data_IF_360088439339
#
_entry.id   IF_360088439339
#
_cell.length_a   1.000
_cell.length_b   1.000
_cell.length_c   1.000
_cell.angle_alpha   90.00
_cell.angle_beta   90.00
_cell.angle_gamma   90.00
#
_symmetry.space_group_name_H-M   'P 1'
#
loop_
_entity.id
_entity.type
_entity.pdbx_description
1 polymer ?
#
# COMPACT_ATOMS: atom_id res chain seq x y z
N UNK A 1 6.24 25.07 7.13
CA UNK A 1 7.11 24.32 6.37
C UNK A 1 8.22 23.44 7.45
N UNK A 2 8.75 22.45 7.19
CA UNK A 2 8.70 21.10 7.63
C UNK A 2 10.16 21.10 7.69
N UNK A 3 10.76 20.91 9.07
CA UNK A 3 12.33 21.21 9.73
C UNK A 3 13.38 20.14 9.03
N UNK A 4 13.78 20.15 7.94
CA UNK A 4 14.96 19.39 7.36
C UNK A 4 16.41 19.17 8.20
N UNK A 5 16.50 19.91 8.99
CA UNK A 5 17.61 19.94 9.67
C UNK A 5 17.71 18.18 10.90
N UNK A 6 16.42 18.16 10.90
CA UNK A 6 16.28 16.52 11.76
C UNK A 6 16.74 15.27 11.13
N UNK A 7 17.22 15.47 9.77
CA UNK A 7 17.40 14.27 8.41
C UNK A 7 18.89 14.20 8.36
N UNK A 8 19.53 12.85 8.21
CA UNK A 8 20.51 12.89 8.01
C UNK A 8 21.53 13.81 7.24
N UNK A 9 22.91 14.03 7.61
CA UNK A 9 23.62 15.11 6.83
C UNK A 9 24.27 14.47 5.47
N UNK A 10 24.18 12.78 5.20
CA UNK A 10 24.12 12.42 3.77
C UNK A 10 23.34 13.12 3.16
N UNK A 11 23.31 13.92 1.69
CA UNK A 11 22.89 14.00 0.89
C UNK A 11 22.10 12.74 0.12
N UNK A 12 22.68 11.56 -0.14
CA UNK A 12 21.65 10.31 -0.72
C UNK A 12 20.78 10.10 0.22
N UNK A 13 21.06 9.92 1.31
CA UNK A 13 20.22 9.44 2.37
C UNK A 13 18.83 10.62 2.83
N UNK A 14 19.53 11.73 2.81
CA UNK A 14 18.37 12.58 2.73
C UNK A 14 17.79 13.19 1.92
N UNK A 15 17.74 12.68 0.57
CA UNK A 15 17.49 12.69 -1.10
C UNK A 15 16.14 11.20 -0.48
N UNK A 16 16.53 10.45 -0.32
CA UNK A 16 15.89 9.14 -0.14
C UNK A 16 14.82 8.97 0.62
N UNK A 17 14.78 9.89 2.30
CA UNK A 17 14.06 9.95 3.09
C UNK A 17 12.65 10.93 2.43
N UNK A 18 12.86 12.45 1.82
CA UNK A 18 12.63 12.71 1.62
C UNK A 18 11.97 12.69 0.16
N UNK A 19 12.23 11.61 -0.57
CA UNK A 19 11.62 11.07 -1.52
C UNK A 19 10.09 10.35 -1.32
N UNK A 20 10.46 9.53 -0.39
CA UNK A 20 9.78 8.59 0.62
C UNK A 20 8.59 9.41 0.76
N UNK A 21 9.13 10.50 2.14
CA UNK A 21 7.74 11.10 2.86
C UNK A 21 7.00 12.41 1.41
N UNK A 22 7.37 12.65 0.54
CA UNK A 22 6.76 13.02 -0.77
C UNK A 22 6.02 12.09 -1.25
N UNK A 23 6.50 10.85 -1.43
CA UNK A 23 5.35 9.50 -1.85
C UNK A 23 4.19 9.62 -1.12
N UNK A 24 4.76 9.82 0.34
CA UNK A 24 3.57 9.58 1.40
C UNK A 24 2.62 10.69 1.44
N UNK A 25 3.27 12.17 1.61
CA UNK A 25 2.15 13.15 1.16
C UNK A 25 1.39 13.08 0.39
N UNK A 26 1.95 13.07 -0.88
CA UNK A 26 1.07 13.01 -2.29
C UNK A 26 0.16 11.85 -2.29
N UNK A 27 0.53 10.59 -1.56
CA UNK A 27 -0.53 9.53 -1.82
C UNK A 27 -1.61 9.83 -0.85
N UNK A 28 -0.95 10.89 0.69
CA UNK A 28 -1.93 11.15 1.27
C UNK A 28 -3.14 12.00 1.08
N UNK A 29 -2.83 13.10 0.04
CA UNK A 29 -3.21 13.82 -0.93
C UNK A 29 -4.23 13.46 -1.74
N UNK A 30 -3.58 12.14 -2.74
CA UNK A 30 -4.58 11.36 -3.44
C UNK A 30 -5.43 10.57 -2.95
N UNK A 31 -6.27 9.96 -4.06
CA UNK A 31 -7.16 9.15 -3.47
C UNK A 31 -6.65 7.78 -3.19
N UNK A 32 -6.80 8.13 -1.76
CA UNK A 32 -6.39 7.02 -0.61
C UNK A 32 -6.88 5.11 -0.70
N UNK A 33 -7.94 5.18 -1.46
CA UNK A 33 -8.45 4.13 -1.64
C UNK A 33 -7.60 3.78 -3.29
N UNK A 34 -7.13 4.53 -3.81
CA UNK A 34 -6.19 4.01 -5.14
C UNK A 34 -4.67 3.38 -4.72
N UNK A 35 -4.23 3.99 -3.51
CA UNK A 35 -3.13 3.76 -2.78
C UNK A 35 -3.35 1.98 -2.42
N UNK A 36 -4.42 2.12 -1.55
CA UNK A 36 -4.75 0.84 -1.07
C UNK A 36 -4.92 -0.35 -2.21
N UNK A 37 -5.35 0.34 -3.43
CA UNK A 37 -5.51 -0.78 -4.66
C UNK A 37 -4.39 -1.15 -5.24
N UNK A 38 -2.90 0.30 -5.23
CA UNK A 38 -1.47 -0.07 -5.78
C UNK A 38 -0.78 -1.44 -4.95
N UNK A 39 -1.12 -1.00 -3.72
CA UNK A 39 -0.21 -2.28 -2.70
C UNK A 39 -0.96 -3.59 -3.21
N UNK A 40 -2.26 -3.56 -3.29
CA UNK A 40 -3.08 -5.06 -3.81
C UNK A 40 -2.92 -5.44 -4.94
N UNK A 41 -2.91 -5.00 -6.23
CA UNK A 41 -2.07 -5.26 -7.13
C UNK A 41 -0.76 -5.65 -7.43
N UNK A 42 0.54 -5.41 -6.21
CA UNK A 42 1.68 -5.45 -6.21
C UNK A 42 1.42 -7.58 -5.70
N UNK A 43 0.60 -7.52 -4.63
CA UNK A 43 0.38 -8.71 -3.97
C UNK A 43 -0.41 -9.19 -5.01
N UNK A 44 -1.37 -9.09 -6.20
CA UNK A 44 -1.74 -10.10 -6.70
C UNK A 44 -0.94 -10.30 -7.91
N UNK A 45 -0.77 -9.38 -8.57
CA UNK A 45 0.12 -9.35 -10.19
C UNK A 45 1.99 -9.65 -9.46
N UNK A 46 2.51 -9.48 -8.69
CA UNK A 46 3.58 -9.35 -8.63
C UNK A 46 3.97 -10.63 -7.78
N UNK A 47 3.26 -10.41 -6.34
CA UNK A 47 3.41 -11.95 -5.21
C UNK A 47 2.78 -12.96 -5.82
N UNK A 48 1.69 -12.97 -6.87
CA UNK A 48 1.12 -14.07 -7.33
C UNK A 48 -0.15 -14.43 -6.25
N UNK A 49 -0.18 -13.45 -5.03
CA UNK A 49 -1.50 -14.00 -4.20
C UNK A 49 -3.11 -14.09 -4.70
N UNK A 50 -3.66 -15.28 -4.41
CA UNK A 50 -4.82 -14.90 -5.16
C UNK A 50 -6.09 -13.81 -3.98
N UNK A 51 -6.40 -13.27 -4.75
CA UNK A 51 -7.46 -12.33 -4.15
C UNK A 51 -8.44 -13.07 -2.95
N UNK A 52 -9.11 -14.31 -3.15
CA UNK A 52 -9.57 -15.74 -2.61
C UNK A 52 -8.62 -15.19 -0.82
N UNK A 53 -7.53 -15.41 -1.52
CA UNK A 53 -6.32 -15.82 -0.04
C UNK A 53 -6.64 -14.31 1.05
N UNK A 54 -6.83 -13.60 -0.03
CA UNK A 54 -6.38 -12.25 1.15
C UNK A 54 -7.26 -11.86 1.75
N UNK A 55 -8.85 -11.62 1.08
CA UNK A 55 -9.83 -11.61 1.54
C UNK A 55 -10.51 -12.68 2.68
N UNK A 56 -9.53 -14.06 2.38
CA UNK A 56 -9.94 -15.04 3.84
C UNK A 56 -8.56 -14.38 4.88
N UNK A 57 -7.47 -13.82 4.40
CA UNK A 57 -6.94 -13.18 5.84
C UNK A 57 -7.59 -11.81 6.12
N UNK A 58 -7.76 -11.43 5.25
CA UNK A 58 -8.64 -9.82 5.92
C UNK A 58 -10.02 -10.68 6.84
N UNK A 59 -10.31 -11.09 6.77
CA UNK A 59 -11.87 -11.73 6.99
C UNK A 59 -12.86 -10.57 6.61
N UNK A 60 -12.88 -11.03 5.18
CA UNK A 60 -13.80 -10.12 4.27
C UNK A 60 -13.97 -10.92 2.80
N UNK A 61 -15.02 -10.33 2.30
CA UNK A 61 -15.31 -11.45 1.04
C UNK A 61 -14.78 -10.89 -0.30
N UNK A 62 -14.25 -12.02 -1.19
CA UNK A 62 -13.35 -11.87 -2.30
C UNK A 62 -13.65 -10.90 -3.36
N UNK A 63 -14.93 -10.27 -3.55
CA UNK A 63 -16.22 -9.60 -3.98
C UNK A 63 -15.54 -8.14 -3.47
N UNK A 64 -15.06 -7.56 -2.15
CA UNK A 64 -14.75 -6.57 -1.54
C UNK A 64 -13.19 -6.26 -1.85
N UNK A 65 -12.55 -7.17 -2.25
CA UNK A 65 -11.01 -7.22 -3.23
C UNK A 65 -11.40 -6.27 -4.57
N UNK A 66 -12.07 -7.27 -5.21
CA UNK A 66 -12.48 -6.92 -6.81
C UNK A 66 -13.34 -5.53 -6.83
N UNK A 67 -14.05 -5.07 -6.37
CA UNK A 67 -14.30 -3.52 -5.88
C UNK A 67 -13.07 -2.75 -5.67
N UNK A 68 -11.97 -2.62 -4.62
CA UNK A 68 -11.08 -2.51 -4.79
C UNK A 68 -10.23 -2.06 -5.93
N UNK A 69 -9.95 -3.56 -6.83
CA UNK A 69 -9.13 -3.27 -7.77
C UNK A 69 -9.75 -2.87 -9.38
N UNK A 70 -11.16 -2.19 -9.12
CA UNK A 70 -11.36 -1.56 -10.35
C UNK A 70 -10.85 0.00 -10.59
N UNK A 71 -11.57 0.47 -11.54
CA UNK A 71 -10.42 1.44 -11.38
C UNK A 71 -11.77 2.57 -11.87
N UNK A 72 -12.10 3.48 -11.71
CA UNK A 72 -11.78 4.45 -10.25
C UNK A 72 -12.54 3.08 -9.05
N UNK A 73 -11.63 2.99 -7.97
CA UNK A 73 -12.09 1.81 -6.87
C UNK A 73 -13.63 2.30 -6.67
N UNK A 74 -14.14 0.93 -6.03
CA UNK A 74 -15.91 1.47 -5.82
C UNK A 74 -15.87 1.74 -3.92
N UNK A 75 -16.91 2.08 -3.66
CA UNK A 75 -17.22 2.58 -2.10
C UNK A 75 -17.57 1.47 -1.90
N UNK A 76 -16.38 0.59 -0.71
CA UNK A 76 -16.78 0.03 0.26
C UNK A 76 -16.72 0.58 1.38
N UNK A 77 -17.32 -0.49 2.62
CA UNK A 77 -17.50 -0.31 4.12
C UNK A 77 -15.79 0.38 4.82
N UNK A 78 -16.35 1.12 6.03
CA UNK A 78 -15.24 1.63 6.51
C UNK A 78 -14.27 0.38 7.02
N UNK A 79 -14.67 -0.39 7.68
CA UNK A 79 -14.10 -1.61 8.78
C UNK A 79 -13.54 -2.23 7.79
N UNK A 80 -14.18 -2.84 6.84
CA UNK A 80 -14.13 -3.79 5.23
C UNK A 80 -12.62 -3.15 4.72
N UNK A 81 -12.55 -2.22 4.60
CA UNK A 81 -11.33 -1.46 3.93
C UNK A 81 -10.06 -1.48 4.95
N UNK A 82 -10.02 -1.28 6.02
CA UNK A 82 -9.70 -0.93 7.46
C UNK A 82 -8.74 -2.72 7.32
N UNK A 83 -9.92 -3.70 7.61
CA UNK A 83 -9.54 -5.14 7.61
C UNK A 83 -8.65 -5.27 6.34
N UNK A 84 -9.02 -5.29 5.01
CA UNK A 84 -7.95 -5.13 3.89
C UNK A 84 -6.50 -4.30 3.86
N UNK A 85 -6.78 -3.14 4.26
CA UNK A 85 -5.49 -2.33 4.79
C UNK A 85 -4.34 -2.45 5.80
N UNK A 86 -4.68 -3.58 6.76
CA UNK A 86 -3.82 -4.23 7.66
C UNK A 86 -3.40 -5.22 7.03
N UNK A 87 -4.20 -6.53 6.64
CA UNK A 87 -3.34 -7.53 6.15
C UNK A 87 -2.60 -7.03 4.66
N UNK A 88 -3.03 -6.34 4.16
CA UNK A 88 -2.47 -5.91 2.64
C UNK A 88 -0.65 -5.13 3.27
N UNK A 89 -0.97 -4.16 4.25
CA UNK A 89 0.24 -3.88 4.96
C UNK A 89 0.92 -4.63 5.48
N UNK A 90 0.97 -5.73 6.10
CA UNK A 90 1.40 -6.52 6.75
C UNK A 90 2.67 -7.63 5.75
N UNK A 91 1.20 -8.07 4.91
CA UNK A 91 1.93 -8.71 3.71
C UNK A 91 3.00 -7.85 2.68
N UNK A 92 2.52 -6.92 2.69
CA UNK A 92 3.80 -5.78 1.68
C UNK A 92 5.12 -6.13 2.54
N UNK A 93 4.98 -5.96 4.26
CA UNK A 93 6.18 -6.12 4.86
C UNK A 93 6.91 -6.48 5.01
N UNK A 94 6.31 -8.44 4.82
CA UNK A 94 6.86 -9.36 4.82
C UNK A 94 7.44 -9.56 3.80
N UNK A 95 6.73 -9.47 2.65
CA UNK A 95 7.14 -10.12 0.80
C UNK A 95 8.08 -9.10 0.36
N UNK A 96 8.25 -8.23 0.96
CA UNK A 96 9.47 -7.10 0.48
C UNK A 96 10.54 -7.41 0.44
N UNK A 97 11.15 -8.55 1.13
CA UNK A 97 12.44 -9.22 1.66
C UNK A 97 12.61 -10.37 0.42
N UNK A 98 12.12 -10.92 -0.12
CA UNK A 98 11.53 -11.50 -1.64
C UNK A 98 12.04 -11.11 -2.34
N UNK A 99 11.51 -9.35 -2.72
CA UNK A 99 11.31 -8.73 -4.06
C UNK A 99 13.35 -8.64 -4.20
N UNK A 100 13.39 -8.77 -5.35
CA UNK A 100 14.61 -8.83 -6.41
C UNK A 100 15.26 -7.42 -5.98
N UNK A 101 16.57 -7.42 -5.72
CA UNK A 101 17.41 -6.02 -5.66
C UNK A 101 16.82 -5.32 -6.90
N UNK A 102 16.77 -3.92 -7.19
CA UNK A 102 16.36 -2.87 -8.43
C UNK A 102 17.27 -2.78 -8.42
#
# INVERSE_FOLDING_TARGET
>A
MGNVECLPDDPALRLKILSKAGFLYFGAIEDKDRQLSGFLEVLVSYHGISKLTIAKMAGVEENDIDRLLVNPPEKIEIEVKYKIAVTVMELRFWLKDCESPI
#
